data_IF_829448750392
#
_entry.id   IF_829448750392
#
_cell.length_a   1.000
_cell.length_b   1.000
_cell.length_c   1.000
_cell.angle_alpha   90.00
_cell.angle_beta   90.00
_cell.angle_gamma   90.00
#
_symmetry.space_group_name_H-M   'P 1'
#
loop_
_entity.id
_entity.type
_entity.pdbx_description
1 polymer ?
#
# COMPACT_ATOMS: atom_id res chain seq x y z
N UNK A 1 -3.75 8.90 -18.14
CA UNK A 1 -4.61 10.35 -18.06
C UNK A 1 -3.90 11.22 -17.67
N UNK A 2 -3.59 12.66 -17.60
CA UNK A 2 -3.38 13.90 -16.67
C UNK A 2 -3.96 13.99 -15.67
N UNK A 3 -3.62 13.63 -14.14
CA UNK A 3 -4.35 13.63 -12.85
C UNK A 3 -4.72 12.52 -12.26
N UNK A 4 -4.26 11.66 -13.20
CA UNK A 4 -4.45 9.95 -12.44
C UNK A 4 -2.94 9.24 -11.78
N UNK A 5 -3.52 8.12 -10.83
CA UNK A 5 -2.65 7.43 -10.36
C UNK A 5 -3.14 6.17 -11.40
N UNK A 6 -0.99 5.25 -11.60
CA UNK A 6 -1.41 4.77 -12.24
C UNK A 6 0.19 3.89 -11.80
N UNK A 7 0.02 2.62 -12.34
CA UNK A 7 1.10 1.40 -12.21
C UNK A 7 0.62 0.39 -12.81
N UNK A 8 2.00 -0.42 -12.94
CA UNK A 8 1.78 -1.65 -13.55
C UNK A 8 1.20 -2.61 -13.13
N UNK A 9 0.58 -3.23 -13.37
CA UNK A 9 -0.36 -4.33 -12.93
C UNK A 9 -0.28 -5.85 -13.32
N UNK A 10 0.27 -6.82 -12.40
CA UNK A 10 0.29 -8.28 -13.13
C UNK A 10 -0.69 -8.46 -14.10
N UNK A 11 -0.47 -9.65 -14.75
CA UNK A 11 -1.93 -9.98 -15.99
C UNK A 11 -2.47 -10.77 -15.28
N UNK A 12 -2.67 -11.65 -14.30
CA UNK A 12 -3.34 -12.68 -13.85
C UNK A 12 -3.56 -12.55 -12.37
N UNK A 13 -4.06 -11.16 -12.49
CA UNK A 13 -4.57 -10.04 -10.83
C UNK A 13 -6.00 -9.73 -11.48
N UNK A 14 -6.78 -9.94 -10.54
CA UNK A 14 -8.34 -8.99 -10.55
C UNK A 14 -7.93 -7.42 -9.59
N UNK A 15 -8.58 -6.65 -10.71
CA UNK A 15 -8.99 -4.84 -10.18
C UNK A 15 -10.16 -4.92 -10.03
N UNK A 16 -10.48 -4.51 -8.42
CA UNK A 16 -12.12 -4.20 -8.05
C UNK A 16 -11.87 -2.90 -7.12
N UNK A 17 -12.77 -2.25 -7.95
CA UNK A 17 -13.22 -0.87 -6.91
C UNK A 17 -14.34 -0.51 -6.22
N UNK A 18 -13.85 -0.24 -4.26
CA UNK A 18 -14.88 -0.08 -3.97
C UNK A 18 -14.83 1.36 -2.79
N UNK A 19 -16.30 2.01 -3.59
CA UNK A 19 -16.31 3.29 -2.85
C UNK A 19 -17.29 3.82 -2.30
N UNK A 20 -18.70 2.89 -1.58
CA UNK A 20 -19.36 3.20 -1.13
C UNK A 20 -19.44 4.19 0.16
N UNK A 21 -18.36 3.95 1.21
CA UNK A 21 -18.32 5.05 2.04
C UNK A 21 -17.27 4.60 3.31
N UNK A 22 -16.19 4.27 2.16
CA UNK A 22 -14.44 4.40 2.65
C UNK A 22 -14.15 5.20 2.08
N UNK A 23 -12.39 5.56 2.68
CA UNK A 23 -11.58 6.28 1.38
C UNK A 23 -11.41 5.65 0.24
N UNK A 24 -11.32 6.26 -1.03
CA UNK A 24 -10.80 5.55 -2.02
C UNK A 24 -9.96 4.53 -2.32
N UNK A 25 -10.73 3.73 -2.55
CA UNK A 25 -9.80 2.20 -2.44
C UNK A 25 -9.70 1.54 -3.32
N UNK A 26 -8.63 0.57 -4.11
CA UNK A 26 -8.42 -0.26 -5.54
C UNK A 26 -7.99 -0.98 -4.70
N UNK A 27 -8.60 -2.00 -4.62
CA UNK A 27 -8.33 -3.62 -4.70
C UNK A 27 -7.91 -4.49 -5.68
N UNK A 28 -6.66 -5.49 -5.49
CA UNK A 28 -5.77 -6.07 -6.09
C UNK A 28 -5.61 -7.64 -5.61
N UNK A 29 -6.59 -8.32 -6.04
CA UNK A 29 -6.55 -9.86 -5.60
C UNK A 29 -6.27 -10.39 -6.64
N UNK A 30 -5.15 -12.00 -6.15
CA UNK A 30 -4.52 -13.42 -6.89
C UNK A 30 -5.32 -14.07 -6.02
N UNK A 31 -5.80 -14.67 -6.70
CA UNK A 31 -7.48 -15.65 -6.49
C UNK A 31 -6.69 -17.32 -7.35
N UNK A 32 -5.81 -17.99 -6.86
CA UNK A 32 -6.06 -19.18 -7.52
C UNK A 32 -6.91 -20.36 -7.33
N UNK A 33 -8.17 -20.08 -6.61
CA UNK A 33 -9.30 -21.06 -6.18
C UNK A 33 -9.01 -21.62 -4.76
N UNK A 34 -7.93 -21.27 -4.20
CA UNK A 34 -7.48 -22.13 -3.19
C UNK A 34 -8.12 -21.69 -1.76
N UNK A 35 -8.56 -22.32 -1.06
CA UNK A 35 -9.24 -22.09 0.58
C UNK A 35 -8.42 -21.40 1.60
N UNK A 36 -7.97 -20.32 1.24
CA UNK A 36 -6.96 -19.94 1.98
C UNK A 36 -7.05 -18.40 2.52
N UNK A 37 -6.18 -17.26 2.98
CA UNK A 37 -5.60 -16.43 2.95
C UNK A 37 -5.58 -15.66 1.50
N UNK A 38 -6.75 -15.10 0.70
CA UNK A 38 -6.19 -14.42 -0.58
C UNK A 38 -5.16 -13.23 -0.30
N UNK A 39 -4.35 -13.16 -1.31
CA UNK A 39 -3.13 -12.14 -2.18
C UNK A 39 -3.41 -11.19 -2.04
N UNK A 40 -4.20 -9.99 -1.60
CA UNK A 40 -4.17 -8.64 -1.80
C UNK A 40 -3.24 -7.54 -2.04
N UNK A 41 -3.72 -6.63 -2.61
CA UNK A 41 -2.49 -5.32 -2.93
C UNK A 41 -3.99 -4.04 -2.40
N UNK A 42 -3.58 -3.60 -1.87
CA UNK A 42 -4.32 -2.30 -1.55
C UNK A 42 -4.06 -1.12 -1.58
N UNK A 43 -4.38 0.00 -2.77
CA UNK A 43 -3.88 1.25 -2.32
C UNK A 43 -5.32 1.95 -1.84
N UNK A 44 -5.26 3.02 -0.93
CA UNK A 44 -6.10 3.52 -0.41
C UNK A 44 -5.50 4.85 -0.37
N UNK A 45 -6.20 6.12 -0.52
CA UNK A 45 -6.33 7.86 -0.60
C UNK A 45 -6.98 7.95 0.84
N UNK A 46 -5.68 8.40 1.54
CA UNK A 46 -6.80 8.88 3.19
C UNK A 46 -6.31 10.46 3.54
N UNK A 47 -7.71 11.28 3.82
CA UNK A 47 -7.18 12.81 4.52
C UNK A 47 -7.60 13.19 5.45
N UNK A 48 -7.25 14.34 6.33
CA UNK A 48 -8.22 14.30 7.47
C UNK A 48 -9.52 14.73 7.42
N UNK A 49 -10.16 14.12 8.40
CA UNK A 49 -11.77 14.12 8.72
C UNK A 49 -12.16 13.03 8.03
N UNK A 50 -11.98 11.94 7.15
CA UNK A 50 -11.77 10.52 6.68
C UNK A 50 -12.19 9.70 8.11
N UNK A 51 -13.11 8.83 7.79
CA UNK A 51 -13.22 7.30 8.90
C UNK A 51 -12.16 6.70 8.77
N UNK A 52 -11.08 6.28 10.17
CA UNK A 52 -9.71 5.94 9.93
C UNK A 52 -8.53 6.77 9.77
N UNK A 53 -8.55 7.75 9.62
CA UNK A 53 -7.54 8.24 9.48
C UNK A 53 -6.90 8.95 10.94
N UNK A 54 -7.53 8.65 11.94
CA UNK A 54 -6.71 8.74 13.39
C UNK A 54 -6.05 7.43 13.44
N UNK A 55 -6.91 6.40 13.20
CA UNK A 55 -6.20 4.93 13.19
C UNK A 55 -4.13 4.79 12.31
N UNK A 56 -4.90 5.44 11.31
CA UNK A 56 -3.86 5.31 10.20
C UNK A 56 -2.50 6.52 10.61
N UNK A 57 -3.16 7.61 11.15
CA UNK A 57 -2.17 8.29 12.33
C UNK A 57 -0.96 7.80 13.22
N UNK A 58 -1.98 7.08 13.79
CA UNK A 58 -1.70 6.32 15.01
C UNK A 58 -0.51 5.22 14.50
N UNK A 59 -1.47 4.27 13.60
CA UNK A 59 -0.51 3.36 12.83
C UNK A 59 1.30 3.94 12.29
N UNK A 60 1.43 4.76 11.73
CA UNK A 60 2.30 5.57 11.58
C UNK A 60 3.18 6.31 12.47
N UNK A 61 2.64 6.56 13.57
CA UNK A 61 3.20 7.18 14.40
C UNK A 61 3.77 6.28 15.40
N UNK A 62 3.07 4.76 15.56
CA UNK A 62 3.79 3.65 16.37
C UNK A 62 5.02 2.85 15.77
N UNK A 63 4.81 3.59 14.62
CA UNK A 63 5.99 3.12 13.76
C UNK A 63 7.47 3.14 14.30
N UNK A 64 7.67 4.74 14.72
CA UNK A 64 8.55 5.44 15.37
C UNK A 64 8.86 4.64 16.51
N UNK A 65 8.25 3.81 16.92
CA UNK A 65 8.55 3.32 18.36
C UNK A 65 8.80 1.57 18.23
N UNK A 66 8.69 1.05 17.12
CA UNK A 66 8.29 -0.45 17.33
C UNK A 66 9.85 -0.65 16.78
N UNK A 67 10.45 -1.90 17.43
CA UNK A 67 11.64 -2.61 17.17
C UNK A 67 11.53 -3.93 16.21
N UNK A 68 10.88 -3.48 15.29
CA UNK A 68 10.97 -4.34 13.83
C UNK A 68 10.74 -4.01 12.81
N UNK A 69 10.83 -2.83 12.98
CA UNK A 69 10.85 -2.31 11.35
C UNK A 69 12.31 -2.92 10.66
N UNK A 70 11.79 -3.56 9.32
CA UNK A 70 12.74 -3.60 8.55
C UNK A 70 14.05 -2.63 7.94
N UNK A 71 15.21 -2.85 8.27
CA UNK A 71 16.42 -1.79 8.06
C UNK A 71 16.61 -1.19 6.84
N UNK A 72 15.21 -0.94 6.06
CA UNK A 72 15.64 0.09 4.73
C UNK A 72 15.61 1.24 5.73
N UNK A 73 17.07 2.10 5.84
CA UNK A 73 17.43 3.18 6.16
C UNK A 73 16.17 4.08 5.71
N UNK A 74 15.73 4.74 7.04
CA UNK A 74 15.40 5.99 6.93
C UNK A 74 13.91 6.63 6.46
N UNK A 75 14.33 6.94 4.90
CA UNK A 75 13.70 7.49 3.58
C UNK A 75 14.24 6.94 1.97
N UNK A 76 13.42 5.80 1.99
CA UNK A 76 12.93 5.01 0.87
C UNK A 76 12.20 6.15 0.05
N UNK A 77 12.36 6.45 -1.40
CA UNK A 77 11.22 7.36 -2.07
C UNK A 77 10.55 6.55 -2.66
N UNK A 78 9.26 6.35 -3.00
CA UNK A 78 8.47 5.68 -3.97
C UNK A 78 7.36 7.17 -5.06
N UNK A 79 7.43 7.06 -6.24
CA UNK A 79 6.96 8.10 -6.68
C UNK A 79 7.64 9.57 -6.64
N UNK A 80 8.79 9.59 -6.11
CA UNK A 80 9.06 10.80 -5.55
C UNK A 80 9.13 11.19 -4.34
N UNK A 81 8.17 10.70 -3.27
CA UNK A 81 7.30 10.78 -2.31
C UNK A 81 7.94 10.09 -1.31
N UNK A 82 8.33 10.87 -0.47
CA UNK A 82 8.83 10.23 1.10
C UNK A 82 8.02 8.73 1.50
N UNK A 83 8.78 7.44 1.28
CA UNK A 83 7.36 6.62 1.57
C UNK A 83 7.78 5.96 3.36
N UNK A 84 6.94 5.36 4.36
CA UNK A 84 7.69 4.91 5.42
C UNK A 84 6.83 3.27 5.23
N UNK A 85 7.77 1.73 5.27
CA UNK A 85 7.46 0.37 5.67
C UNK A 85 7.17 0.00 6.81
N UNK A 86 6.04 -0.78 6.43
CA UNK A 86 5.59 -1.62 7.77
C UNK A 86 5.38 -2.69 7.69
N UNK A 87 5.73 -3.61 8.13
CA UNK A 87 5.10 -5.00 7.79
C UNK A 87 5.52 -6.17 8.78
N UNK A 88 4.83 -6.93 8.87
CA UNK A 88 5.12 -8.20 9.33
C UNK A 88 6.00 -9.59 8.47
N UNK A 89 7.23 -9.71 8.37
CA UNK A 89 8.04 -11.10 7.56
C UNK A 89 7.20 -12.01 7.12
N UNK A 90 7.21 -12.14 6.01
CA UNK A 90 6.53 -13.09 5.75
C UNK A 90 4.73 -13.07 5.66
N UNK A 91 4.29 -12.27 5.90
CA UNK A 91 3.03 -12.24 5.74
C UNK A 91 2.47 -10.34 5.17
N UNK A 92 2.71 -9.40 5.35
CA UNK A 92 2.48 -8.34 5.29
C UNK A 92 3.55 -7.38 5.06
N UNK A 93 3.13 -6.03 4.32
CA UNK A 93 3.76 -4.61 3.92
C UNK A 93 2.61 -4.22 3.20
N UNK A 94 3.03 -3.06 3.72
CA UNK A 94 2.46 -1.30 3.76
C UNK A 94 3.53 -0.48 3.45
N UNK A 95 3.05 0.34 2.57
CA UNK A 95 4.10 1.55 2.12
C UNK A 95 2.86 2.82 2.46
N UNK A 96 3.64 4.12 3.81
CA UNK A 96 2.96 4.96 3.60
C UNK A 96 3.63 6.13 3.10
N UNK A 97 2.77 6.32 1.83
CA UNK A 97 3.33 7.97 1.52
C UNK A 97 2.81 9.28 1.49
N UNK A 98 3.81 9.97 1.96
CA UNK A 98 3.15 11.46 2.38
C UNK A 98 3.01 12.09 1.33
N UNK A 99 1.92 12.52 0.87
CA UNK A 99 1.24 13.68 -0.19
C UNK A 99 1.71 14.87 0.25
N UNK A 100 1.49 15.62 1.54
CA UNK A 100 1.83 16.66 1.87
C UNK A 100 0.06 16.95 2.87
N UNK A 101 0.25 18.41 3.69
CA UNK A 101 -0.98 18.79 4.06
C UNK A 101 -2.22 17.81 5.19
N UNK A 102 -0.96 16.52 5.68
CA UNK A 102 -1.94 15.11 6.34
C UNK A 102 -2.33 14.70 5.26
N UNK A 103 -2.31 14.58 3.88
CA UNK A 103 -2.59 13.32 2.73
C UNK A 103 -1.58 12.07 2.44
N UNK A 104 -2.79 11.39 2.88
CA UNK A 104 -1.21 9.83 2.94
C UNK A 104 -2.25 9.03 1.72
N UNK A 105 -1.18 8.53 0.72
CA UNK A 105 -1.09 7.55 -0.01
C UNK A 105 -0.97 6.09 1.01
N UNK A 106 -1.33 5.22 0.96
CA UNK A 106 -1.76 3.98 1.75
C UNK A 106 -1.21 2.81 0.84
N UNK A 107 -0.21 1.92 0.44
CA UNK A 107 -0.26 0.67 -0.26
C UNK A 107 -0.17 -0.41 0.66
N UNK A 108 -0.30 -1.14 0.77
CA UNK A 108 -1.06 -2.43 1.63
C UNK A 108 -1.15 -3.59 0.59
N UNK A 109 0.20 -4.86 1.27
CA UNK A 109 0.32 -6.18 0.49
C UNK A 109 0.71 -6.82 1.56
N UNK A 110 -0.57 -7.87 1.33
CA UNK A 110 -0.54 -9.27 1.89
C UNK A 110 -0.49 -10.62 1.44
N UNK A 111 -0.34 -11.56 1.99
CA UNK A 111 0.01 -13.06 1.33
C UNK A 111 -0.29 -13.95 2.15
N UNK A 112 -0.33 -15.32 2.03
CA UNK A 112 0.10 -16.51 2.20
C UNK A 112 1.70 -16.59 2.99
N UNK A 113 1.70 -17.16 3.93
CA UNK A 113 3.30 -17.15 4.32
C UNK A 113 4.22 -17.64 3.49
N UNK A 114 3.57 -18.93 2.49
CA UNK A 114 4.44 -19.90 1.82
C UNK A 114 4.14 -18.91 0.17
N UNK A 115 3.23 -17.85 0.29
CA UNK A 115 3.37 -17.22 -1.16
C UNK A 115 4.08 -15.87 -1.12
N UNK A 116 4.51 -15.81 -0.14
CA UNK A 116 4.48 -14.24 0.72
C UNK A 116 5.98 -13.72 -0.16
N UNK A 117 7.15 -14.83 -0.08
CA UNK A 117 8.56 -14.30 -0.43
C UNK A 117 8.60 -14.57 -2.13
N UNK A 118 7.67 -15.27 -2.85
CA UNK A 118 7.77 -15.43 -4.45
C UNK A 118 6.73 -13.90 -5.11
N UNK A 119 5.83 -13.01 -4.33
CA UNK A 119 4.90 -12.44 -4.81
C UNK A 119 5.26 -11.31 -4.27
N UNK A 120 6.17 -11.09 -3.31
CA UNK A 120 6.79 -10.01 -3.20
C UNK A 120 7.51 -9.03 -4.35
N UNK A 121 8.19 -9.72 -5.18
CA UNK A 121 8.67 -8.71 -6.68
C UNK A 121 6.88 -8.17 -7.27
N UNK A 122 5.88 -9.06 -7.14
CA UNK A 122 5.11 -8.04 -7.65
C UNK A 122 4.85 -6.58 -6.88
N UNK A 123 4.54 -6.77 -5.99
CA UNK A 123 4.48 -5.66 -5.23
C UNK A 123 5.71 -4.69 -5.13
N UNK A 124 7.34 -4.99 -5.01
CA UNK A 124 7.56 -4.38 -5.62
C UNK A 124 7.82 -3.25 -7.24
N UNK A 125 7.32 -4.54 -7.75
CA UNK A 125 6.70 -3.74 -9.03
C UNK A 125 5.88 -2.62 -9.53
N UNK A 126 4.88 -2.93 -8.53
CA UNK A 126 3.90 -1.86 -8.50
C UNK A 126 4.42 -0.36 -7.70
N UNK A 127 5.07 -0.66 -6.52
CA UNK A 127 5.94 0.70 -6.42
C UNK A 127 7.12 1.20 -7.12
N UNK A 128 7.54 0.44 -7.56
CA UNK A 128 8.76 1.19 -8.93
C UNK A 128 7.83 1.58 -9.85
N UNK A 129 6.99 1.07 -10.36
CA UNK A 129 5.92 1.91 -11.64
C UNK A 129 4.59 2.66 -11.09
N UNK A 130 4.47 3.00 -9.98
CA UNK A 130 3.81 3.72 -9.38
C UNK A 130 4.17 5.86 -10.22
N UNK A 131 3.04 5.94 -10.81
CA UNK A 131 3.20 7.33 -11.11
C UNK A 131 1.64 7.84 -10.32
N UNK A 132 1.84 9.01 -9.58
CA UNK A 132 1.36 9.97 -9.10
C UNK A 132 1.02 11.01 -9.63
N UNK A 133 -0.46 12.08 -9.91
CA UNK A 133 -0.37 13.26 -10.13
C UNK A 133 0.05 14.46 -9.11
N UNK A 134 0.74 15.29 -9.82
CA UNK A 134 1.58 16.91 -8.69
C UNK A 134 -0.28 16.56 -7.52
N UNK A 135 0.85 17.16 -6.02
CA UNK A 135 0.29 17.33 -5.30
C UNK A 135 -0.48 19.26 -5.33
N UNK A 136 -2.18 18.76 -5.70
CA UNK A 136 -2.60 20.06 -5.80
C UNK A 136 -2.81 21.08 -4.01
#
# INVERSE_FOLDING_TARGET
>A
IPGEISFDFPKDWHLTDGWKDEPPTVYVVYDEGVAGKQVTMTITASEPGQPGYQSLELAILKEKEWQGALPEKAEARVAGLRARFVGVPGSSRSAYLDRGGGRYLTLNYSAPAELYDELLPAFQRLLKSLRLPPAR
#
